data_IF_679758728997
#
_entry.id   IF_679758728997
#
_cell.length_a   1.000
_cell.length_b   1.000
_cell.length_c   1.000
_cell.angle_alpha   90.00
_cell.angle_beta   90.00
_cell.angle_gamma   90.00
#
_symmetry.space_group_name_H-M   'P 1'
#
loop_
_entity.id
_entity.type
_entity.pdbx_description
1 polymer ?
#
# COMPACT_ATOMS: atom_id res chain seq x y z
N UNK A 1 -55.64 26.19 29.57
CA UNK A 1 -56.01 26.96 29.40
C UNK A 1 -55.09 28.08 28.45
N UNK A 2 -55.60 28.55 27.13
CA UNK A 2 -55.66 29.56 25.92
C UNK A 2 -54.28 28.86 25.40
N UNK A 3 -54.24 28.79 24.05
CA UNK A 3 -55.38 29.30 23.06
C UNK A 3 -54.62 29.60 21.44
N UNK A 4 -55.52 29.06 20.24
CA UNK A 4 -55.38 29.63 18.96
C UNK A 4 -54.45 28.98 18.21
N UNK A 5 -55.40 28.16 17.01
CA UNK A 5 -55.55 29.13 15.54
C UNK A 5 -54.97 28.97 15.14
N UNK A 6 -55.21 28.94 13.35
CA UNK A 6 -55.64 28.50 12.42
C UNK A 6 -54.70 29.17 10.96
N UNK A 7 -55.35 27.99 10.45
CA UNK A 7 -55.35 28.40 8.57
C UNK A 7 -53.84 28.33 7.78
N UNK A 8 -53.92 27.46 6.85
CA UNK A 8 -54.63 27.35 5.90
C UNK A 8 -54.04 27.78 5.05
N UNK A 9 -53.55 27.47 3.84
CA UNK A 9 -53.56 27.74 2.41
C UNK A 9 -52.93 27.19 1.56
N UNK A 10 -53.33 26.32 0.65
CA UNK A 10 -52.71 25.58 -0.48
C UNK A 10 -53.04 26.28 -1.86
N UNK A 11 -51.93 26.56 -2.24
CA UNK A 11 -51.66 27.11 -3.70
C UNK A 11 -51.06 26.42 -4.67
N UNK A 12 -51.83 25.63 -5.52
CA UNK A 12 -51.33 25.17 -6.82
C UNK A 12 -50.39 25.90 -7.92
N UNK A 13 -49.73 25.35 -8.91
CA UNK A 13 -49.47 25.96 -9.65
C UNK A 13 -48.67 24.71 -10.40
N UNK A 14 -49.31 23.81 -11.17
CA UNK A 14 -48.39 23.31 -12.43
C UNK A 14 -47.83 23.83 -13.75
N UNK A 15 -46.69 24.02 -13.99
CA UNK A 15 -46.01 24.22 -15.27
C UNK A 15 -45.95 22.80 -16.00
N UNK A 16 -46.73 22.73 -17.17
CA UNK A 16 -45.81 21.72 -17.70
C UNK A 16 -44.92 22.25 -18.95
N UNK A 17 -43.83 22.08 -19.40
CA UNK A 17 -42.80 21.96 -20.65
C UNK A 17 -42.59 21.09 -20.96
N UNK A 18 -43.30 21.11 -22.37
CA UNK A 18 -42.48 20.10 -23.15
C UNK A 18 -42.05 20.42 -23.95
N UNK A 19 -40.86 20.72 -23.91
CA UNK A 19 -39.62 21.27 -25.10
C UNK A 19 -38.68 20.35 -25.55
N UNK A 20 -38.46 20.48 -26.66
CA UNK A 20 -37.73 19.41 -28.18
C UNK A 20 -36.69 18.64 -27.84
N UNK A 21 -36.23 17.18 -27.96
CA UNK A 21 -35.05 17.00 -27.96
C UNK A 21 -34.08 17.56 -28.80
N UNK A 22 -32.73 17.95 -28.58
CA UNK A 22 -31.43 17.88 -29.59
C UNK A 22 -30.38 17.38 -28.61
N UNK A 23 -29.24 16.76 -28.95
CA UNK A 23 -28.56 15.55 -28.82
C UNK A 23 -27.84 16.14 -28.11
N UNK A 24 -26.75 15.44 -27.11
CA UNK A 24 -25.42 15.32 -25.99
C UNK A 24 -25.44 14.23 -25.29
N UNK A 25 -24.98 13.04 -25.45
CA UNK A 25 -24.58 11.72 -24.48
C UNK A 25 -23.91 12.87 -23.27
N UNK A 26 -24.42 12.51 -21.91
CA UNK A 26 -24.16 13.13 -20.78
C UNK A 26 -23.79 11.79 -19.83
N UNK A 27 -22.60 10.97 -20.30
CA UNK A 27 -21.58 9.94 -19.61
C UNK A 27 -21.64 11.17 -18.03
N UNK A 28 -22.03 10.46 -16.98
CA UNK A 28 -21.68 11.09 -15.63
C UNK A 28 -20.80 10.53 -15.26
N UNK A 29 -19.97 11.75 -15.58
CA UNK A 29 -18.29 11.43 -15.02
C UNK A 29 -18.50 12.15 -13.88
N UNK A 30 -18.44 11.28 -12.60
CA UNK A 30 -18.49 11.63 -11.03
C UNK A 30 -17.12 12.07 -11.68
N UNK A 31 -16.74 13.56 -11.67
CA UNK A 31 -15.48 14.70 -11.14
C UNK A 31 -15.47 14.88 -9.73
N UNK A 32 -14.56 13.52 -9.10
CA UNK A 32 -14.37 14.19 -7.53
C UNK A 32 -13.53 15.39 -7.80
N UNK A 33 -14.00 16.43 -7.36
CA UNK A 33 -13.31 17.12 -7.16
C UNK A 33 -12.19 17.31 -6.04
N UNK A 34 -10.82 16.62 -6.49
CA UNK A 34 -9.38 16.92 -5.39
C UNK A 34 -8.58 17.46 -6.41
N UNK A 35 -8.51 18.71 -6.85
CA UNK A 35 -7.26 19.38 -7.64
C UNK A 35 -7.21 20.67 -6.89
N UNK A 36 -5.90 20.63 -5.89
CA UNK A 36 -5.06 21.98 -5.89
C UNK A 36 -4.30 22.06 -4.96
N UNK A 37 -3.37 20.75 -4.96
CA UNK A 37 -1.89 21.28 -4.24
C UNK A 37 -0.68 20.14 -5.42
N UNK A 38 -1.06 21.83 -6.58
CA UNK A 38 0.66 21.64 -7.55
C UNK A 38 1.01 20.38 -7.90
N UNK A 39 0.85 19.84 -9.09
CA UNK A 39 1.34 20.87 -10.43
C UNK A 39 2.45 20.76 -10.53
N UNK A 40 3.44 19.31 -9.88
CA UNK A 40 4.53 18.40 -10.50
C UNK A 40 3.26 16.99 -10.85
N UNK A 41 3.23 17.06 -12.03
CA UNK A 41 2.66 15.49 -12.84
C UNK A 41 3.86 14.72 -12.25
N UNK A 42 3.25 13.74 -11.97
CA UNK A 42 4.68 12.51 -11.47
C UNK A 42 5.07 12.12 -12.94
N UNK A 43 6.04 12.84 -13.49
CA UNK A 43 6.84 12.97 -14.61
C UNK A 43 7.45 11.26 -15.05
N UNK A 44 8.05 10.78 -13.56
CA UNK A 44 8.08 9.39 -13.99
C UNK A 44 7.32 8.53 -14.02
N UNK A 45 5.97 8.52 -13.80
CA UNK A 45 5.19 7.35 -13.76
C UNK A 45 4.16 7.24 -15.39
N UNK A 46 4.62 8.23 -16.29
CA UNK A 46 3.48 7.88 -17.36
C UNK A 46 3.79 6.55 -18.41
N UNK A 47 5.33 6.49 -18.21
CA UNK A 47 5.89 5.66 -19.22
C UNK A 47 6.64 4.14 -18.24
N UNK A 48 6.27 4.04 -16.40
CA UNK A 48 6.77 2.77 -15.99
C UNK A 48 5.57 2.22 -15.76
N UNK A 49 5.00 1.40 -16.42
CA UNK A 49 4.29 -0.14 -16.18
C UNK A 49 5.31 -1.09 -16.06
N UNK A 50 5.70 -1.20 -14.42
CA UNK A 50 5.97 -2.23 -14.64
C UNK A 50 5.48 -3.33 -14.62
N UNK A 51 5.35 -3.78 -15.98
CA UNK A 51 4.74 -5.47 -15.89
C UNK A 51 4.50 -6.40 -14.95
N UNK A 52 3.51 -6.48 -15.12
CA UNK A 52 3.18 -7.18 -13.28
C UNK A 52 4.12 -8.22 -13.12
N UNK A 53 4.09 -8.43 -11.38
CA UNK A 53 4.98 -9.56 -11.13
C UNK A 53 4.58 -11.54 -11.54
N UNK A 54 4.95 -11.49 -13.04
CA UNK A 54 4.64 -12.19 -13.82
C UNK A 54 5.81 -12.76 -13.52
N UNK A 55 5.42 -14.17 -13.06
CA UNK A 55 7.14 -15.08 -12.87
C UNK A 55 7.60 -14.58 -11.42
N UNK A 56 7.47 -13.91 -10.53
CA UNK A 56 8.24 -13.45 -9.38
C UNK A 56 7.83 -13.87 -8.31
N UNK A 57 7.69 -14.81 -7.83
CA UNK A 57 7.16 -15.22 -6.22
C UNK A 57 8.07 -15.31 -5.42
N UNK A 58 7.79 -15.07 -3.98
CA UNK A 58 8.62 -14.29 -2.65
C UNK A 58 9.07 -15.84 -2.05
N UNK A 59 8.71 -17.23 -2.56
CA UNK A 59 9.03 -18.12 -2.01
C UNK A 59 10.06 -18.33 -2.74
N UNK A 60 10.39 -19.06 -3.96
CA UNK A 60 11.58 -19.37 -4.14
C UNK A 60 12.79 -17.90 -4.20
N UNK A 61 12.38 -16.59 -4.27
CA UNK A 61 13.73 -15.54 -4.08
C UNK A 61 13.54 -15.76 -2.46
N UNK A 62 12.82 -16.35 -1.59
CA UNK A 62 13.27 -15.96 -0.37
C UNK A 62 13.46 -17.71 0.28
N UNK A 63 14.03 -18.54 -0.04
CA UNK A 63 13.89 -19.71 0.81
C UNK A 63 14.23 -19.80 2.19
N UNK A 64 13.26 -21.01 2.65
CA UNK A 64 12.74 -20.81 3.80
C UNK A 64 14.28 -20.88 4.66
N UNK A 65 14.89 -21.50 4.24
CA UNK A 65 16.52 -21.50 5.14
C UNK A 65 17.01 -20.14 5.60
N UNK A 66 17.49 -19.58 4.20
CA UNK A 66 17.62 -17.70 4.36
C UNK A 66 16.70 -17.39 5.36
N UNK A 67 15.50 -17.36 5.51
CA UNK A 67 14.32 -16.50 6.87
C UNK A 67 14.93 -16.60 7.75
N UNK A 68 14.96 -18.15 8.04
CA UNK A 68 15.43 -19.19 9.38
C UNK A 68 16.60 -18.40 9.73
N UNK A 69 17.66 -18.31 9.06
CA UNK A 69 18.84 -17.56 9.26
C UNK A 69 18.79 -16.07 9.80
N UNK A 70 17.63 -15.18 9.15
CA UNK A 70 17.37 -13.55 9.20
C UNK A 70 16.98 -13.48 10.35
N UNK A 71 15.90 -14.50 11.00
CA UNK A 71 14.93 -13.83 12.15
C UNK A 71 15.67 -15.43 13.53
N UNK A 72 16.89 -16.05 13.14
CA UNK A 72 17.39 -17.08 14.00
C UNK A 72 16.29 -17.67 14.48
N UNK A 73 14.96 -18.47 13.66
CA UNK A 73 14.56 -19.26 13.94
C UNK A 73 14.72 -20.43 13.14
N UNK A 74 14.73 -21.54 13.28
CA UNK A 74 14.78 -22.71 12.48
C UNK A 74 13.26 -23.76 12.53
N UNK A 75 13.08 -24.69 11.46
CA UNK A 75 11.90 -25.42 11.71
C UNK A 75 10.95 -24.24 10.90
N UNK A 76 11.26 -23.21 10.22
CA UNK A 76 9.84 -22.73 9.36
C UNK A 76 9.18 -23.48 8.14
N UNK A 77 7.94 -23.32 8.29
CA UNK A 77 7.07 -23.79 7.22
C UNK A 77 6.84 -22.57 6.08
N UNK A 78 7.14 -23.23 4.65
CA UNK A 78 7.16 -21.74 3.78
C UNK A 78 5.36 -22.37 3.09
N UNK A 79 4.50 -21.59 3.29
CA UNK A 79 3.46 -21.05 2.67
C UNK A 79 2.93 -20.24 1.36
N UNK A 80 2.63 -20.56 0.54
CA UNK A 80 2.59 -19.53 -0.68
C UNK A 80 1.04 -19.46 -1.03
N UNK A 81 0.43 -18.21 -1.24
CA UNK A 81 -0.40 -17.72 -1.55
C UNK A 81 -0.70 -16.61 -2.54
N UNK A 82 -0.51 -16.91 -4.14
CA UNK A 82 -0.66 -15.90 -4.93
C UNK A 82 -2.07 -15.56 -5.19
N UNK A 83 -2.66 -14.39 -4.54
CA UNK A 83 -3.83 -13.98 -4.68
C UNK A 83 -4.01 -12.37 -4.91
N UNK A 84 -4.66 -12.57 -6.17
CA UNK A 84 -4.84 -10.69 -6.41
C UNK A 84 -3.18 -10.22 -6.83
N UNK A 85 -2.69 -10.93 -8.18
CA UNK A 85 -1.66 -10.64 -8.80
C UNK A 85 -0.72 -10.15 -7.59
N UNK A 86 -0.75 -10.72 -5.88
CA UNK A 86 0.41 -10.49 -5.24
C UNK A 86 1.49 -11.87 -4.98
N UNK A 87 2.50 -11.69 -4.62
CA UNK A 87 3.45 -12.83 -4.08
C UNK A 87 3.24 -12.62 -3.19
N UNK A 88 2.74 -13.58 -2.10
CA UNK A 88 2.46 -13.59 -0.97
C UNK A 88 3.62 -15.26 -0.16
N UNK A 89 4.37 -15.27 0.52
CA UNK A 89 4.73 -16.28 1.27
C UNK A 89 4.47 -16.01 2.44
N UNK A 90 4.28 -17.03 2.99
CA UNK A 90 4.49 -17.09 4.95
C UNK A 90 5.13 -17.95 5.58
N UNK A 91 6.06 -17.76 6.13
CA UNK A 91 7.14 -18.58 6.81
C UNK A 91 6.55 -18.93 8.39
N UNK A 92 5.93 -19.84 8.85
CA UNK A 92 5.49 -20.51 10.13
C UNK A 92 6.00 -21.37 11.06
N UNK A 93 6.30 -21.59 12.42
CA UNK A 93 6.18 -22.53 13.28
C UNK A 93 5.79 -22.13 14.87
N UNK A 94 4.91 -22.67 15.36
CA UNK A 94 4.01 -22.24 16.40
C UNK A 94 3.53 -21.08 16.53
N UNK A 95 3.83 -20.10 16.88
CA UNK A 95 3.91 -18.90 17.32
C UNK A 95 4.55 -17.85 16.80
N UNK A 96 5.75 -18.24 15.88
CA UNK A 96 7.02 -17.56 15.04
C UNK A 96 6.18 -17.17 13.77
N UNK A 97 5.92 -16.20 13.26
CA UNK A 97 5.34 -15.79 12.09
C UNK A 97 5.89 -15.17 10.89
N UNK A 98 6.34 -15.03 9.92
CA UNK A 98 6.97 -14.56 8.70
C UNK A 98 6.21 -13.99 7.36
N UNK A 99 5.45 -13.02 7.24
CA UNK A 99 4.40 -12.83 6.30
C UNK A 99 5.54 -11.89 5.73
N UNK A 100 5.43 -12.45 3.92
CA UNK A 100 6.14 -11.71 2.87
C UNK A 100 5.34 -11.42 1.64
N UNK A 101 5.14 -9.72 1.28
CA UNK A 101 4.25 -9.67 0.06
C UNK A 101 5.31 -9.12 -0.51
N UNK A 102 5.62 -9.48 -1.87
CA UNK A 102 6.16 -8.14 -2.91
C UNK A 102 5.13 -7.86 -3.78
N UNK A 103 4.62 -6.75 -4.45
CA UNK A 103 3.73 -6.07 -5.07
C UNK A 103 4.43 -5.27 -6.09
N UNK A 104 4.35 -6.06 -7.51
CA UNK A 104 5.05 -5.12 -8.43
C UNK A 104 3.88 -4.54 -9.23
N UNK A 105 2.98 -4.50 -9.36
CA UNK A 105 1.97 -3.50 -10.33
C UNK A 105 1.90 -2.65 -10.58
N UNK A 106 1.18 -2.13 -11.45
CA UNK A 106 1.88 -0.73 -12.07
C UNK A 106 1.80 0.53 -11.03
N UNK A 107 1.95 1.38 -11.50
CA UNK A 107 1.90 2.52 -10.90
C UNK A 107 2.27 1.94 -8.83
N UNK A 108 3.89 1.70 -8.44
CA UNK A 108 4.10 0.96 -7.40
C UNK A 108 4.49 2.24 -6.34
N UNK A 109 5.02 3.34 -7.56
CA UNK A 109 5.51 4.66 -6.64
C UNK A 109 4.18 5.22 -6.18
N UNK A 110 2.90 5.44 -6.69
CA UNK A 110 2.31 6.23 -6.45
C UNK A 110 1.06 5.18 -5.04
N UNK A 111 1.32 3.88 -5.51
CA UNK A 111 1.01 3.16 -4.29
C UNK A 111 1.78 3.22 -2.90
N UNK A 112 2.31 3.02 -3.00
CA UNK A 112 3.55 3.59 -1.78
C UNK A 112 3.34 4.98 -1.16
N UNK A 113 3.48 6.36 -2.24
CA UNK A 113 3.37 7.30 -1.58
C UNK A 113 1.44 7.41 -1.03
N UNK A 114 0.60 6.75 -1.88
CA UNK A 114 -0.66 7.01 -0.66
C UNK A 114 -0.83 6.09 0.69
N UNK A 115 0.20 4.97 0.55
CA UNK A 115 0.16 4.35 1.70
C UNK A 115 0.90 5.01 2.59
N UNK A 116 2.34 5.96 2.44
CA UNK A 116 2.81 6.47 3.44
C UNK A 116 1.90 7.43 4.11
N UNK A 117 1.27 7.97 3.25
CA UNK A 117 0.09 9.54 3.47
C UNK A 117 -0.91 9.16 4.16
N UNK A 118 -1.20 7.87 3.98
CA UNK A 118 -2.64 7.39 4.37
C UNK A 118 -2.11 7.24 5.98
N UNK A 119 -0.90 6.80 6.05
CA UNK A 119 -0.63 6.19 7.57
C UNK A 119 0.00 7.12 8.46
N UNK A 120 0.39 8.10 7.61
CA UNK A 120 0.93 9.43 8.76
C UNK A 120 -0.53 10.08 9.17
N UNK A 121 -1.10 10.31 8.13
CA UNK A 121 -2.59 10.97 8.42
C UNK A 121 -3.56 10.34 9.49
N UNK A 122 -3.61 8.93 9.35
CA UNK A 122 -4.57 8.21 10.18
C UNK A 122 -3.67 7.93 11.41
N UNK A 123 -2.32 7.50 11.46
CA UNK A 123 -2.07 6.75 12.41
C UNK A 123 -0.79 7.13 13.26
N UNK A 124 -0.20 8.72 12.92
CA UNK A 124 0.67 9.08 13.58
C UNK A 124 -0.01 9.53 14.99
N UNK A 125 -0.90 10.05 15.39
CA UNK A 125 -1.56 10.28 16.92
C UNK A 125 -1.76 8.83 17.94
N UNK A 126 -1.38 7.83 17.37
CA UNK A 126 -1.15 6.35 18.08
C UNK A 126 0.13 5.89 17.84
N UNK A 127 0.42 5.96 19.09
CA UNK A 127 2.36 5.89 19.48
C UNK A 127 2.87 4.54 18.42
N UNK A 128 1.67 3.24 18.83
CA UNK A 128 2.52 1.75 18.40
C UNK A 128 1.95 1.86 16.79
N UNK A 129 1.09 3.08 16.08
CA UNK A 129 0.84 2.45 14.67
C UNK A 129 1.39 3.62 13.83
N UNK A 130 2.22 4.84 14.59
CA UNK A 130 2.23 5.26 14.09
C UNK A 130 3.79 4.97 12.70
N UNK A 131 4.09 5.42 11.45
CA UNK A 131 4.76 4.83 10.72
C UNK A 131 6.17 5.88 11.28
N UNK A 132 7.31 5.01 11.07
CA UNK A 132 8.77 5.49 11.53
C UNK A 132 9.80 5.30 10.37
N UNK A 133 10.32 6.37 9.58
CA UNK A 133 11.18 6.57 8.36
C UNK A 133 12.01 5.01 8.45
N UNK A 134 12.73 4.22 7.36
CA UNK A 134 13.64 3.66 8.02
C UNK A 134 14.70 3.80 6.29
N UNK A 135 15.63 4.44 7.01
CA UNK A 135 16.79 4.88 5.80
C UNK A 135 17.47 3.44 5.01
N UNK A 136 18.06 3.88 3.87
CA UNK A 136 18.84 2.42 3.48
C UNK A 136 17.77 1.11 2.92
N UNK A 137 16.75 1.50 2.82
CA UNK A 137 16.01 -0.15 2.92
C UNK A 137 15.52 -0.25 1.33
N UNK A 138 14.83 0.89 0.98
CA UNK A 138 14.51 1.22 -0.24
C UNK A 138 15.18 1.78 -1.04
N UNK A 139 14.83 2.57 -1.55
CA UNK A 139 15.16 3.96 -2.83
C UNK A 139 14.66 5.45 -2.02
N UNK A 140 16.01 5.68 -1.20
CA UNK A 140 15.30 6.64 -0.34
C UNK A 140 15.77 8.28 -1.10
N UNK A 141 15.77 8.00 -2.43
CA UNK A 141 15.46 9.19 -3.63
C UNK A 141 13.94 9.04 -4.46
N UNK A 142 12.97 8.30 -3.46
CA UNK A 142 11.60 8.08 -3.57
C UNK A 142 10.72 9.39 -3.23
N UNK A 143 10.10 9.68 -3.73
CA UNK A 143 9.04 10.73 -3.15
C UNK A 143 8.70 10.68 -1.78
N UNK A 144 8.35 11.24 -0.88
CA UNK A 144 8.42 11.55 0.82
C UNK A 144 9.55 11.22 1.23
N UNK A 145 10.86 11.42 0.20
CA UNK A 145 12.00 11.37 1.04
C UNK A 145 12.50 10.11 1.67
N UNK A 146 11.84 8.57 1.92
CA UNK A 146 12.96 7.71 2.62
C UNK A 146 12.20 6.51 1.41
N UNK A 147 12.24 5.00 0.68
CA UNK A 147 11.87 4.40 0.91
C UNK A 147 11.50 3.35 1.35
N UNK A 148 11.22 3.47 2.97
CA UNK A 148 10.59 2.56 3.76
C UNK A 148 10.06 3.09 4.96
N UNK A 149 9.16 2.37 5.53
CA UNK A 149 8.66 2.86 6.77
C UNK A 149 8.42 1.80 7.89
N UNK A 150 8.38 1.69 9.09
CA UNK A 150 8.33 0.35 10.02
C UNK A 150 7.02 1.17 11.41
N UNK A 151 6.26 -0.23 11.08
CA UNK A 151 4.98 0.42 12.18
C UNK A 151 4.98 -0.95 13.39
N UNK A 152 5.57 -0.01 14.59
CA UNK A 152 5.42 -1.06 15.85
C UNK A 152 4.82 -2.40 16.06
N UNK A 153 3.55 -1.74 16.09
CA UNK A 153 2.01 -2.28 16.38
C UNK A 153 1.82 -3.10 15.69
N UNK A 154 2.16 -3.36 14.49
CA UNK A 154 1.93 -4.20 13.60
C UNK A 154 3.12 -5.16 13.34
N UNK A 155 4.18 -4.87 13.39
CA UNK A 155 5.62 -5.43 13.57
C UNK A 155 5.65 -5.52 11.96
N UNK A 156 5.77 -4.50 11.21
CA UNK A 156 5.49 -4.42 9.86
C UNK A 156 6.28 -3.59 9.07
N UNK A 157 7.26 -3.66 8.23
CA UNK A 157 8.05 -3.32 7.30
C UNK A 157 7.49 -3.14 6.11
N UNK A 158 7.21 -1.51 5.09
CA UNK A 158 6.95 -1.10 4.05
C UNK A 158 8.04 -0.82 3.17
N UNK A 159 8.60 -1.16 2.26
CA UNK A 159 9.61 -0.56 1.58
C UNK A 159 9.40 -0.96 -0.06
N UNK A 160 9.90 0.33 -0.43
CA UNK A 160 9.68 0.67 -1.81
C UNK A 160 11.27 0.60 -2.67
N UNK A 161 10.86 -0.09 -3.67
CA UNK A 161 12.74 -0.30 -4.38
C UNK A 161 11.92 -0.17 -6.37
N UNK A 162 12.83 0.23 -7.41
CA UNK A 162 12.66 -0.09 -8.58
C UNK A 162 11.34 -0.25 -8.97
N UNK A 163 9.88 0.18 -8.36
CA UNK A 163 8.81 -0.09 -8.87
C UNK A 163 8.61 -1.20 -8.14
N UNK A 164 8.71 -1.59 -7.21
CA UNK A 164 8.40 -2.54 -6.26
C UNK A 164 7.70 -2.40 -4.80
N UNK A 165 6.60 -2.94 -4.08
CA UNK A 165 6.87 -2.62 -3.14
C UNK A 165 6.65 -3.87 -1.56
N UNK A 166 7.90 -3.99 -1.41
CA UNK A 166 8.06 -5.21 -0.37
C UNK A 166 7.02 -5.05 1.10
N UNK A 167 6.43 -5.48 2.16
CA UNK A 167 5.78 -5.78 2.78
C UNK A 167 6.49 -7.26 3.85
N UNK A 168 7.21 -6.68 5.02
CA UNK A 168 7.38 -7.82 5.61
C UNK A 168 6.90 -7.82 7.02
N UNK A 169 6.35 -8.90 7.56
CA UNK A 169 5.82 -8.44 9.09
C UNK A 169 6.53 -10.11 9.50
N UNK A 170 7.02 -9.61 10.59
CA UNK A 170 8.22 -10.34 11.60
C UNK A 170 7.24 -10.60 12.88
N UNK A 171 6.98 -11.85 13.37
CA UNK A 171 6.45 -11.68 14.50
C UNK A 171 7.10 -12.82 15.11
N UNK A 172 8.01 -12.93 15.84
CA UNK A 172 8.68 -14.00 16.83
C UNK A 172 8.38 -13.65 18.11
N UNK A 173 7.97 -14.21 18.90
CA UNK A 173 7.89 -14.48 20.22
C UNK A 173 8.74 -13.38 21.38
N UNK A 174 9.04 -12.81 22.62
CA UNK A 174 10.20 -12.37 22.91
C UNK A 174 11.08 -11.61 22.28
N UNK A 175 11.08 -11.18 21.53
CA UNK A 175 11.80 -10.35 20.21
C UNK A 175 11.72 -8.48 20.83
N UNK A 176 13.03 -8.47 20.69
CA UNK A 176 12.57 -6.72 21.05
C UNK A 176 12.12 -6.13 19.50
N UNK A 177 11.35 -5.14 19.53
CA UNK A 177 10.83 -3.95 17.98
C UNK A 177 12.18 -3.87 17.51
N UNK A 178 13.31 -3.76 17.93
CA UNK A 178 14.43 -3.06 17.13
C UNK A 178 15.05 -4.54 16.43
N UNK A 179 14.95 -5.71 17.20
CA UNK A 179 15.37 -6.46 16.20
C UNK A 179 14.16 -7.27 15.21
N UNK A 180 13.07 -7.01 15.61
CA UNK A 180 11.89 -7.11 14.46
C UNK A 180 12.12 -6.59 13.38
N UNK A 181 12.40 -4.58 13.72
CA UNK A 181 12.68 -3.71 12.50
C UNK A 181 13.88 -4.24 11.61
N UNK A 182 14.89 -4.81 12.27
CA UNK A 182 16.28 -5.24 11.68
C UNK A 182 16.03 -6.66 10.15
N UNK A 183 15.34 -7.26 11.01
CA UNK A 183 15.58 -8.52 10.35
C UNK A 183 14.10 -8.15 9.27
N UNK A 184 13.25 -7.70 9.37
CA UNK A 184 12.50 -7.17 8.12
C UNK A 184 13.07 -6.43 7.26
N UNK A 185 13.87 -5.25 7.93
CA UNK A 185 14.68 -4.63 6.76
C UNK A 185 15.68 -5.47 5.95
N UNK A 186 16.41 -6.24 6.59
CA UNK A 186 17.12 -7.75 6.51
C UNK A 186 16.39 -8.26 4.67
N UNK A 187 15.03 -8.68 5.56
CA UNK A 187 14.62 -9.30 4.43
C UNK A 187 14.17 -8.45 3.48
N UNK A 188 13.63 -7.37 3.56
CA UNK A 188 13.11 -6.58 2.11
C UNK A 188 14.54 -6.30 1.42
N UNK A 189 15.45 -5.75 1.99
CA UNK A 189 17.08 -5.68 1.00
C UNK A 189 17.02 -7.23 0.02
N UNK A 190 17.16 -8.15 0.77
CA UNK A 190 17.32 -9.68 -0.12
C UNK A 190 16.71 -10.02 -1.22
N UNK A 191 15.20 -9.40 -0.80
CA UNK A 191 13.84 -9.27 -1.71
C UNK A 191 14.52 -8.62 -2.89
N UNK A 192 14.55 -7.25 -2.73
CA UNK A 192 15.21 -6.38 -4.11
C UNK A 192 16.03 -6.80 -4.75
N UNK A 193 17.47 -7.41 -3.87
CA UNK A 193 18.46 -7.76 -4.63
C UNK A 193 18.29 -8.87 -5.70
N UNK A 194 17.22 -9.75 -5.52
CA UNK A 194 16.93 -11.13 -6.00
C UNK A 194 15.99 -10.85 -7.06
N UNK A 195 15.18 -9.73 -6.72
CA UNK A 195 13.49 -9.13 -8.13
C UNK A 195 14.27 -8.08 -8.44
N UNK A 196 15.15 -7.45 -9.06
CA UNK A 196 15.94 -6.99 -10.08
C UNK A 196 14.59 -6.37 -10.49
N UNK A 197 14.02 -4.94 -11.33
CA UNK A 197 13.49 -4.34 -12.10
C UNK A 197 14.38 -4.83 -13.44
N UNK A 198 13.57 -5.53 -14.33
CA UNK A 198 14.11 -5.14 -15.57
C UNK A 198 14.68 -4.38 -16.25
N UNK A 199 15.88 -4.03 -16.88
CA UNK A 199 16.56 -3.29 -17.35
C UNK A 199 15.96 -3.12 -18.71
N UNK A 200 15.48 -1.87 -19.07
CA UNK A 200 15.25 -2.03 -20.20
C UNK A 200 16.41 -1.92 -21.28
N UNK A 201 16.43 -2.78 -22.12
CA UNK A 201 17.64 -2.84 -23.17
C UNK A 201 17.99 -1.54 -23.81
N UNK A 202 19.89 -1.62 -23.51
CA UNK A 202 20.40 -0.36 -24.39
C UNK A 202 20.13 -0.61 -25.96
#
# INVERSE_FOLDING_TARGET
>A
MSRIALVLTLWLAAAALAACGSGGSATTTYRSSLSASNGEELEHDADRSAEGVDGLSVCPLLPTRTVEKVVGVSGLRAERNDSLDLSICRYARGAVNVRILLDGAADATRRYYNQLSEAQQKFNPIPDLRPHDVRHVGDDSTYGGTGAFWTRGRAQLVAFSADRIARVTVHVPAQSDARRKAEAARLAKLIFARAPAERDGS
#
